data_IF_631721176908
#
_entry.id   IF_631721176908
#
_cell.length_a   1.000
_cell.length_b   1.000
_cell.length_c   1.000
_cell.angle_alpha   90.00
_cell.angle_beta   90.00
_cell.angle_gamma   90.00
#
_symmetry.space_group_name_H-M   'P 1'
#
loop_
_entity.id
_entity.type
_entity.pdbx_description
1 polymer ?
#
# COMPACT_ATOMS: atom_id res chain seq x y z
N UNK A 1 -26.87 11.49 -30.21
CA UNK A 1 -27.20 12.00 -28.76
C UNK A 1 -27.44 10.35 -27.99
N UNK A 2 -28.01 9.32 -28.58
CA UNK A 2 -28.21 8.17 -27.27
C UNK A 2 -26.98 7.66 -27.90
N UNK A 3 -26.55 7.08 -29.07
CA UNK A 3 -24.90 6.40 -28.46
C UNK A 3 -24.14 6.32 -27.92
N UNK A 4 -23.86 8.07 -27.52
CA UNK A 4 -23.21 8.92 -26.35
C UNK A 4 -23.28 8.22 -25.73
N UNK A 5 -24.74 8.70 -24.79
CA UNK A 5 -25.12 8.40 -23.58
C UNK A 5 -24.72 7.02 -23.60
N UNK A 6 -25.28 6.07 -24.43
CA UNK A 6 -24.96 4.43 -23.95
C UNK A 6 -23.15 4.32 -24.19
N UNK A 7 -22.39 5.05 -24.49
CA UNK A 7 -21.10 4.80 -23.87
C UNK A 7 -20.44 5.26 -23.35
N UNK A 8 -20.72 6.62 -22.72
CA UNK A 8 -20.67 7.30 -21.18
C UNK A 8 -21.51 6.00 -20.14
N UNK A 9 -22.87 5.23 -20.40
CA UNK A 9 -22.92 4.75 -19.26
C UNK A 9 -22.05 3.38 -19.50
N UNK A 10 -21.79 2.61 -20.15
CA UNK A 10 -20.65 1.69 -20.66
C UNK A 10 -19.20 1.81 -19.45
N UNK A 11 -18.84 3.31 -20.26
CA UNK A 11 -17.56 3.71 -19.36
C UNK A 11 -17.79 3.42 -18.01
N UNK A 12 -18.43 4.34 -17.33
CA UNK A 12 -18.96 4.40 -16.03
C UNK A 12 -19.68 2.88 -14.98
N UNK A 13 -19.58 2.08 -16.56
CA UNK A 13 -19.72 0.71 -15.48
C UNK A 13 -18.36 -0.42 -15.47
N UNK A 14 -17.75 0.18 -16.70
CA UNK A 14 -16.35 -0.14 -16.26
C UNK A 14 -15.68 0.24 -15.47
N UNK A 15 -15.51 1.64 -15.44
CA UNK A 15 -14.46 2.44 -14.30
C UNK A 15 -14.68 1.74 -12.93
N UNK A 16 -16.62 1.32 -12.52
CA UNK A 16 -17.28 0.79 -11.42
C UNK A 16 -16.23 -0.23 -11.34
N UNK A 17 -16.47 -1.42 -12.01
CA UNK A 17 -15.62 -2.57 -11.52
C UNK A 17 -14.49 -2.59 -12.07
N UNK A 18 -13.57 -2.12 -12.60
CA UNK A 18 -12.45 -1.58 -12.34
C UNK A 18 -12.10 -1.06 -11.03
N UNK A 19 -13.15 -0.32 -10.70
CA UNK A 19 -12.36 0.26 -8.79
C UNK A 19 -12.77 -0.84 -8.02
N UNK A 20 -13.77 -1.73 -8.01
CA UNK A 20 -14.17 -3.21 -6.94
C UNK A 20 -13.09 -4.03 -7.10
N UNK A 21 -12.20 -4.40 -8.56
CA UNK A 21 -11.37 -5.24 -8.65
C UNK A 21 -10.14 -4.80 -7.92
N UNK A 22 -9.57 -3.65 -8.60
CA UNK A 22 -8.72 -2.79 -7.44
C UNK A 22 -8.53 -2.95 -6.23
N UNK A 23 -9.72 -2.82 -5.72
CA UNK A 23 -9.92 -2.77 -3.97
C UNK A 23 -9.94 -4.14 -3.56
N UNK A 24 -10.49 -4.82 -4.38
CA UNK A 24 -10.56 -6.67 -4.09
C UNK A 24 -8.56 -7.21 -3.87
N UNK A 25 -7.70 -6.43 -5.50
CA UNK A 25 -6.72 -7.01 -5.25
C UNK A 25 -5.55 -5.95 -4.17
N UNK A 26 -6.16 -4.81 -3.90
CA UNK A 26 -6.01 -4.19 -2.64
C UNK A 26 -5.70 -5.32 -1.58
N UNK A 27 -6.44 -5.67 -1.26
CA UNK A 27 -7.06 -6.58 0.50
C UNK A 27 -6.11 -7.37 0.35
N UNK A 28 -6.46 -8.43 -1.00
CA UNK A 28 -5.45 -9.51 -1.06
C UNK A 28 -3.78 -9.19 -0.91
N UNK A 29 -2.98 -8.07 -0.89
CA UNK A 29 -2.23 -7.54 -1.19
C UNK A 29 -1.65 -7.45 0.53
N UNK A 30 -2.13 -6.53 1.26
CA UNK A 30 -2.56 -6.26 2.59
C UNK A 30 -2.72 -7.39 3.66
N UNK A 31 -3.57 -8.64 2.97
CA UNK A 31 -3.66 -9.92 3.84
C UNK A 31 -2.15 -10.50 3.95
N UNK A 32 -1.89 -10.20 2.84
CA UNK A 32 -0.73 -11.27 2.07
C UNK A 32 0.54 -10.58 3.21
N UNK A 33 0.90 -9.33 3.04
CA UNK A 33 1.93 -8.57 3.68
C UNK A 33 1.63 -8.59 5.34
N UNK A 34 0.54 -8.98 6.01
CA UNK A 34 -0.06 -9.06 7.10
C UNK A 34 0.73 -10.52 7.29
N UNK A 35 0.54 -11.76 6.75
CA UNK A 35 1.00 -13.02 6.94
C UNK A 35 2.34 -13.04 6.71
N UNK A 36 3.26 -11.84 5.90
CA UNK A 36 4.88 -12.22 5.74
C UNK A 36 5.59 -11.63 6.78
N UNK A 37 4.62 -10.50 7.72
CA UNK A 37 5.27 -9.81 8.10
C UNK A 37 5.55 -10.58 9.62
N UNK A 38 6.92 -10.52 10.17
CA UNK A 38 7.43 -10.94 11.51
C UNK A 38 6.83 -10.68 12.38
N UNK A 39 6.38 -11.68 13.56
CA UNK A 39 4.82 -11.18 14.68
C UNK A 39 5.83 -10.66 15.29
N UNK A 40 7.20 -10.83 15.55
CA UNK A 40 8.95 -10.20 17.07
C UNK A 40 8.38 -8.73 16.66
N UNK A 41 8.41 -7.81 15.43
CA UNK A 41 8.52 -6.51 15.09
C UNK A 41 7.09 -5.71 15.75
N UNK A 42 6.05 -6.29 15.72
CA UNK A 42 4.79 -5.26 15.88
C UNK A 42 4.91 -4.45 14.72
N UNK A 43 4.93 -4.48 13.58
CA UNK A 43 5.04 -3.55 12.19
C UNK A 43 3.46 -3.24 12.71
N UNK A 44 3.48 -1.77 12.69
CA UNK A 44 2.00 -0.97 12.57
C UNK A 44 1.81 -1.02 11.02
N UNK A 45 1.54 -1.47 10.49
CA UNK A 45 1.09 -1.76 9.36
C UNK A 45 -0.21 -0.34 9.10
N UNK A 46 -0.14 0.68 8.28
CA UNK A 46 -1.25 1.86 8.34
C UNK A 46 -2.21 1.19 7.68
N UNK A 47 -3.58 1.34 8.44
CA UNK A 47 -4.55 1.14 8.03
C UNK A 47 -4.87 1.88 6.52
N UNK A 48 -5.21 0.82 5.28
CA UNK A 48 -5.52 1.25 3.83
C UNK A 48 -6.47 2.13 3.95
N UNK A 49 -7.27 3.03 3.54
CA UNK A 49 -8.30 3.57 3.29
C UNK A 49 -9.09 2.82 2.20
N UNK A 50 -9.61 2.12 2.12
CA UNK A 50 -10.38 1.40 0.38
C UNK A 50 -11.33 2.40 0.29
N UNK A 51 -11.99 3.20 0.95
CA UNK A 51 -12.50 4.50 0.15
C UNK A 51 -11.58 5.02 -0.82
N UNK A 52 -10.83 5.40 -0.16
CA UNK A 52 -10.13 6.25 -1.12
C UNK A 52 -9.42 5.90 -2.30
N UNK A 53 -8.48 4.71 -2.36
CA UNK A 53 -8.67 3.70 -3.36
C UNK A 53 -9.38 3.58 -4.03
N UNK A 54 -10.70 2.77 -3.92
CA UNK A 54 -11.94 2.61 -4.98
C UNK A 54 -12.24 4.27 -5.41
N UNK A 55 -12.35 5.18 -4.80
CA UNK A 55 -12.23 6.37 -5.20
C UNK A 55 -11.33 7.08 -6.49
N UNK A 56 -10.12 6.70 -6.33
CA UNK A 56 -9.35 6.65 -7.02
C UNK A 56 -9.13 6.18 -8.70
N UNK A 57 -9.32 4.64 -7.82
CA UNK A 57 -9.44 3.71 -9.25
C UNK A 57 -11.00 3.89 -9.86
N UNK A 58 -11.83 4.89 -9.22
CA UNK A 58 -12.71 4.48 -10.43
C UNK A 58 -12.66 6.22 -11.10
N UNK A 59 -11.84 7.61 -10.60
CA UNK A 59 -11.84 8.74 -11.75
C UNK A 59 -10.86 8.29 -12.71
N UNK A 60 -9.43 7.05 -12.32
CA UNK A 60 -8.51 6.99 -13.30
C UNK A 60 -9.25 6.27 -13.99
N UNK A 61 -10.81 5.48 -13.45
CA UNK A 61 -11.65 4.07 -14.68
C UNK A 61 -12.33 5.28 -15.70
N UNK A 62 -12.63 6.51 -15.24
CA UNK A 62 -13.11 7.17 -16.34
C UNK A 62 -12.42 7.78 -18.05
N UNK A 63 -10.77 7.72 -17.53
CA UNK A 63 -10.25 7.73 -18.72
C UNK A 63 -10.00 6.08 -19.78
N UNK A 64 -11.08 5.91 -21.01
CA UNK A 64 -11.02 5.41 -21.37
C UNK A 64 -9.78 4.34 -21.71
N UNK A 65 -8.65 5.19 -22.06
CA UNK A 65 -7.54 4.48 -22.78
C UNK A 65 -7.16 4.01 -21.65
N UNK A 66 -7.25 4.24 -19.87
CA UNK A 66 -6.31 4.22 -18.78
C UNK A 66 -7.24 2.89 -18.27
N UNK A 67 -8.78 2.97 -18.76
CA UNK A 67 -9.39 1.57 -18.25
C UNK A 67 -8.90 0.43 -19.18
N UNK A 68 -9.03 0.62 -20.19
CA UNK A 68 -8.82 -0.74 -20.76
C UNK A 68 -7.16 -0.92 -20.65
N UNK A 69 -6.28 -0.53 -20.34
CA UNK A 69 -4.83 -0.64 -20.10
C UNK A 69 -5.32 -1.21 -18.65
N UNK A 70 -5.59 -0.65 -17.66
CA UNK A 70 -5.98 -1.73 -16.31
C UNK A 70 -6.74 -2.79 -15.96
N UNK A 71 -7.80 -2.62 -17.07
CA UNK A 71 -8.50 -3.78 -16.67
C UNK A 71 -7.61 -5.26 -17.49
N UNK A 72 -6.71 -5.04 -18.51
CA UNK A 72 -6.19 -5.88 -19.02
C UNK A 72 -4.85 -5.86 -17.78
N UNK A 73 -4.10 -5.60 -17.10
CA UNK A 73 -3.23 -5.31 -16.17
C UNK A 73 -3.55 -6.63 -15.05
N UNK A 74 -4.93 -5.94 -14.76
CA UNK A 74 -6.19 -6.96 -13.52
C UNK A 74 -6.14 -7.88 -13.86
N UNK A 75 -6.78 -7.96 -15.03
CA UNK A 75 -7.19 -9.50 -15.76
C UNK A 75 -6.26 -10.33 -15.93
N UNK A 76 -4.68 -9.99 -16.10
CA UNK A 76 -3.40 -11.08 -16.00
C UNK A 76 -2.42 -11.10 -14.84
N UNK A 77 -3.64 -10.03 -13.95
CA UNK A 77 -2.48 -10.33 -12.49
C UNK A 77 -2.70 -11.38 -11.77
N UNK A 78 -1.90 -12.45 -12.09
CA UNK A 78 -1.75 -13.39 -11.14
C UNK A 78 -1.58 -13.62 -10.22
N UNK A 79 -1.73 -14.51 -9.27
CA UNK A 79 -1.59 -14.80 -7.83
C UNK A 79 0.52 -14.46 -7.79
N UNK A 80 1.44 -14.82 -8.37
CA UNK A 80 2.49 -14.67 -8.43
C UNK A 80 2.61 -13.15 -8.35
N UNK A 81 2.26 -11.93 -8.88
CA UNK A 81 2.14 -11.03 -9.45
C UNK A 81 1.98 -9.98 -7.61
N UNK A 82 0.54 -10.78 -6.99
CA UNK A 82 0.38 -10.28 -5.86
C UNK A 82 0.80 -10.58 -4.63
N UNK A 83 1.67 -12.12 -4.53
CA UNK A 83 2.81 -12.60 -3.92
C UNK A 83 3.92 -11.47 -3.97
N UNK A 84 4.32 -11.28 -5.03
CA UNK A 84 5.54 -10.29 -5.89
C UNK A 84 6.06 -8.87 -4.68
N UNK A 85 4.69 -8.36 -5.21
CA UNK A 85 4.21 -7.02 -4.95
C UNK A 85 4.23 -7.27 -3.20
N UNK A 86 3.27 -8.25 -2.61
CA UNK A 86 2.81 -8.55 -1.10
C UNK A 86 4.34 -8.49 -0.57
N UNK A 87 5.72 -8.98 -1.21
CA UNK A 87 6.61 -9.40 -0.45
C UNK A 87 7.57 -8.41 -0.59
N UNK A 88 7.48 -7.42 -1.83
CA UNK A 88 8.27 -6.09 -1.71
C UNK A 88 7.47 -4.96 -0.86
N UNK A 89 6.48 -5.12 -0.69
CA UNK A 89 6.00 -4.09 0.25
C UNK A 89 6.12 -4.54 1.65
N UNK A 90 6.33 -5.75 2.11
CA UNK A 90 6.57 -6.42 3.18
C UNK A 90 8.29 -6.03 3.74
N UNK A 91 9.29 -6.73 2.58
CA UNK A 91 10.35 -6.19 2.85
C UNK A 91 11.04 -4.44 3.24
N UNK A 92 9.83 -3.41 1.95
CA UNK A 92 9.92 -2.17 2.73
C UNK A 92 9.62 -1.23 4.12
N UNK A 93 8.13 -2.41 4.65
CA UNK A 93 7.65 -2.13 5.76
C UNK A 93 9.08 -2.47 6.84
N UNK A 94 9.66 -3.52 7.01
CA UNK A 94 11.19 -4.24 7.68
C UNK A 94 11.65 -3.38 7.77
N UNK A 95 12.61 -2.45 6.29
CA UNK A 95 13.74 -1.80 6.39
C UNK A 95 13.38 -0.69 7.08
N UNK A 96 11.99 0.28 6.90
CA UNK A 96 11.72 1.32 7.54
C UNK A 96 11.77 1.03 9.19
N UNK A 97 11.32 0.10 9.57
CA UNK A 97 11.52 -0.40 11.09
C UNK A 97 12.69 -0.42 11.59
N UNK A 98 13.60 -1.00 10.83
CA UNK A 98 14.85 -1.48 11.25
C UNK A 98 15.70 -0.14 11.49
N UNK A 99 15.21 0.70 10.39
CA UNK A 99 15.81 2.18 9.97
C UNK A 99 15.52 2.69 11.74
N UNK A 100 14.21 2.91 11.99
CA UNK A 100 13.49 3.46 13.10
C UNK A 100 14.17 2.96 14.23
N UNK A 101 14.12 1.55 14.24
CA UNK A 101 15.05 1.02 15.57
C UNK A 101 16.37 1.52 15.95
N UNK A 102 17.11 1.46 14.78
CA UNK A 102 18.63 2.02 14.85
C UNK A 102 19.08 3.79 15.36
N UNK A 103 17.85 4.35 14.89
CA UNK A 103 17.79 5.87 15.10
C UNK A 103 17.52 6.03 16.49
N UNK A 104 16.36 5.51 17.27
CA UNK A 104 16.28 5.20 18.27
C UNK A 104 16.93 4.29 19.66
N UNK A 105 17.92 3.80 19.27
CA UNK A 105 19.18 3.36 19.75
C UNK A 105 20.29 4.49 19.57
N UNK A 106 20.47 5.03 18.68
CA UNK A 106 21.45 5.96 18.46
C UNK A 106 21.24 6.89 19.74
N UNK A 107 19.71 7.66 19.52
CA UNK A 107 19.12 8.54 20.36
C UNK A 107 19.20 8.27 21.51
N UNK A 108 19.49 6.75 22.18
CA UNK A 108 19.59 6.08 23.17
C UNK A 108 20.72 6.15 24.17
N UNK A 109 21.78 5.98 22.97
CA UNK A 109 22.76 6.13 23.40
C UNK A 109 23.70 7.90 23.83
N UNK A 110 22.92 8.65 22.73
CA UNK A 110 23.31 9.71 23.20
C UNK A 110 22.75 10.29 24.35
N UNK A 111 21.56 10.11 24.88
CA UNK A 111 21.02 10.53 25.98
C UNK A 111 22.24 10.06 27.34
N UNK A 112 22.26 8.74 27.31
CA UNK A 112 22.95 8.21 28.16
C UNK A 112 24.71 8.88 28.59
N UNK A 113 25.28 8.96 27.07
CA UNK A 113 26.18 10.12 27.35
C UNK A 113 26.00 11.42 27.83
N UNK A 114 24.74 11.93 27.87
CA UNK A 114 25.07 13.48 28.39
C UNK A 114 24.43 12.90 29.90
N UNK A 115 23.54 12.11 30.03
CA UNK A 115 23.91 11.88 31.83
C UNK A 115 24.95 11.45 32.28
N UNK A 116 25.53 10.66 31.90
CA UNK A 116 27.26 10.35 32.35
C UNK A 116 28.04 11.70 32.45
N UNK A 117 28.45 12.14 31.19
CA UNK A 117 28.74 13.87 31.46
C UNK A 117 28.26 14.55 32.15
N UNK A 118 27.13 14.92 32.89
CA UNK A 118 26.56 15.55 33.87
C UNK A 118 26.69 15.25 35.09
N UNK A 119 27.02 13.78 35.38
CA UNK A 119 27.19 13.22 36.56
C UNK A 119 28.60 13.53 37.25
N UNK A 120 29.52 13.01 35.93
CA UNK A 120 30.98 13.61 36.44
C UNK A 120 31.67 15.07 36.71
N UNK A 121 30.77 15.47 36.26
CA UNK A 121 30.87 17.48 36.28
C UNK A 121 30.60 17.77 38.18
N UNK A 122 29.92 17.30 38.53
CA UNK A 122 29.54 16.71 40.15
C UNK A 122 30.43 16.65 40.75
#
# INVERSE_FOLDING_TARGET
MRVLIILLFVDVLFAITLAILFVGISKKVDVKVNELSPKELNLKIPKRNYILDFVVAFFCGLVPVLNIIACISLWFADNEVINSLAYRTAIRYIQEERQRLKNLQEFIKKAEREVNERNNKK
#
